data_IF_940636323419
#
_entry.id   IF_940636323419
#
_cell.length_a   1.000
_cell.length_b   1.000
_cell.length_c   1.000
_cell.angle_alpha   90.00
_cell.angle_beta   90.00
_cell.angle_gamma   90.00
#
_symmetry.space_group_name_H-M   'P 1'
#
loop_
_entity.id
_entity.type
_entity.pdbx_description
1 polymer ?
#
# COMPACT_ATOMS: atom_id res chain seq x y z
N UNK A 1 15.06 -7.17 11.31
CA UNK A 1 14.69 -5.64 11.87
C UNK A 1 13.16 -5.94 12.03
N UNK A 2 13.19 -5.48 12.88
CA UNK A 2 11.57 -4.92 13.76
C UNK A 2 10.89 -3.81 12.93
N UNK A 3 10.33 -3.84 11.59
CA UNK A 3 9.28 -2.92 10.97
C UNK A 3 8.86 -2.38 11.92
N UNK A 4 9.19 -0.91 12.36
CA UNK A 4 8.67 -0.06 13.44
C UNK A 4 7.09 0.51 12.71
N UNK A 5 7.23 1.10 11.00
CA UNK A 5 6.32 1.45 10.73
C UNK A 5 4.71 0.30 10.39
N UNK A 6 5.07 -0.39 10.78
CA UNK A 6 3.99 -1.90 10.16
C UNK A 6 3.00 -1.03 11.10
N UNK A 7 3.19 -1.06 12.22
CA UNK A 7 1.48 -0.55 13.72
C UNK A 7 0.91 0.37 12.71
N UNK A 8 1.58 1.65 12.52
CA UNK A 8 0.99 2.97 11.67
C UNK A 8 0.28 2.52 10.35
N UNK A 9 0.97 1.44 10.16
CA UNK A 9 -0.11 1.28 8.36
C UNK A 9 -1.25 0.14 8.44
N UNK A 10 -1.19 -0.60 9.64
CA UNK A 10 -2.27 -1.68 9.98
C UNK A 10 -3.37 -0.51 10.17
N UNK A 11 -3.38 0.03 11.64
CA UNK A 11 -4.06 1.33 11.96
C UNK A 11 -4.64 2.38 11.22
N UNK A 12 -3.64 2.69 10.33
CA UNK A 12 -4.20 3.39 9.16
C UNK A 12 -5.38 3.20 7.78
N UNK A 13 -4.59 2.03 7.43
CA UNK A 13 -6.07 1.43 7.09
C UNK A 13 -7.18 0.99 7.42
N UNK A 14 -7.49 0.45 9.18
CA UNK A 14 -8.60 0.38 9.66
C UNK A 14 -9.33 1.77 9.88
N UNK A 15 -8.57 3.08 10.45
CA UNK A 15 -8.77 4.26 10.42
C UNK A 15 -9.61 5.11 9.09
N UNK A 16 -8.93 4.86 8.16
CA UNK A 16 -9.19 5.23 7.40
C UNK A 16 -10.41 5.13 6.21
N UNK A 17 -10.75 3.73 6.97
CA UNK A 17 -11.75 2.74 6.08
C UNK A 17 -10.82 2.23 4.41
N UNK A 18 -9.11 2.01 4.75
CA UNK A 18 -8.76 0.56 3.58
C UNK A 18 -8.02 1.97 2.58
N UNK A 19 -7.51 3.12 3.40
CA UNK A 19 -6.57 3.74 2.53
C UNK A 19 -5.53 3.37 3.29
N UNK A 20 -4.20 2.64 2.08
CA UNK A 20 -2.98 2.49 2.34
C UNK A 20 -1.76 3.57 1.94
N UNK A 21 -0.89 4.34 2.95
CA UNK A 21 0.13 4.87 2.58
C UNK A 21 0.50 4.37 1.87
N UNK A 22 1.35 4.83 0.88
CA UNK A 22 2.74 4.62 -0.22
C UNK A 22 3.86 4.39 0.79
N UNK A 23 5.28 3.46 0.26
CA UNK A 23 5.81 3.01 0.77
C UNK A 23 6.96 3.14 -0.30
N UNK A 24 8.00 3.84 -0.59
CA UNK A 24 8.30 4.93 0.69
C UNK A 24 7.32 6.00 0.66
N UNK A 25 6.67 6.21 2.11
CA UNK A 25 5.91 7.30 2.47
C UNK A 25 5.71 8.93 1.38
N UNK A 26 6.60 9.26 0.50
CA UNK A 26 6.42 10.21 -0.05
C UNK A 26 6.21 9.83 -1.81
N UNK A 27 6.15 8.75 -1.53
CA UNK A 27 6.21 8.53 -3.35
C UNK A 27 4.98 8.76 -4.04
N UNK A 28 4.83 9.74 -5.02
CA UNK A 28 3.48 9.98 -5.71
C UNK A 28 2.24 8.94 -6.17
N UNK A 29 1.37 8.72 -5.53
CA UNK A 29 0.47 7.76 -6.27
C UNK A 29 -0.50 8.21 -7.03
N UNK A 30 -1.05 7.98 -8.29
CA UNK A 30 -2.21 9.02 -8.84
C UNK A 30 -3.05 7.67 -9.30
N UNK A 31 -4.35 8.37 -9.29
CA UNK A 31 -5.38 7.19 -9.40
C UNK A 31 -5.25 6.84 -11.11
N UNK A 32 -5.16 5.53 -11.30
CA UNK A 32 -5.10 4.65 -12.57
C UNK A 32 -3.14 4.42 -12.65
N UNK A 33 -2.68 4.96 -11.18
CA UNK A 33 -0.84 4.12 -11.55
C UNK A 33 -1.20 2.29 -11.16
N UNK A 34 -0.52 1.87 -12.28
CA UNK A 34 -0.34 0.29 -11.96
C UNK A 34 0.82 -0.02 -10.98
N UNK A 35 0.92 -0.81 -10.02
CA UNK A 35 1.76 -1.12 -9.78
C UNK A 35 2.47 -2.43 -9.46
N UNK A 36 3.29 -3.06 -9.11
CA UNK A 36 3.66 -4.38 -7.92
C UNK A 36 4.07 -4.37 -6.45
N UNK A 37 4.00 -5.10 -5.36
CA UNK A 37 4.81 -4.89 -4.18
C UNK A 37 6.02 -5.71 -4.55
N UNK A 38 6.83 -5.30 -4.41
CA UNK A 38 8.20 -6.03 -4.45
C UNK A 38 9.29 -5.70 -3.44
N UNK A 39 9.82 -6.11 -2.86
CA UNK A 39 10.78 -6.21 -1.68
C UNK A 39 10.00 -5.01 -0.25
N UNK A 40 8.83 -5.41 -0.41
CA UNK A 40 8.35 -4.37 0.76
C UNK A 40 7.98 -2.78 0.29
N UNK A 41 7.80 -2.98 -0.98
CA UNK A 41 7.91 -1.50 -1.86
C UNK A 41 6.96 -1.29 -2.54
N UNK A 42 6.43 -0.12 -3.07
CA UNK A 42 5.69 0.00 -4.05
C UNK A 42 6.54 0.48 -5.17
N UNK A 43 6.26 -0.22 -6.32
CA UNK A 43 7.32 -0.20 -7.39
C UNK A 43 6.12 0.41 -8.41
N UNK A 44 5.87 1.49 -9.23
CA UNK A 44 5.07 2.15 -9.45
C UNK A 44 5.52 1.56 -10.93
N UNK A 45 4.81 1.33 -11.99
CA UNK A 45 5.09 0.86 -13.39
C UNK A 45 4.50 1.52 -14.40
N UNK A 46 3.30 1.65 -13.98
CA UNK A 46 2.83 2.95 -15.48
C UNK A 46 1.65 3.65 -15.17
N UNK A 47 0.75 4.41 -15.33
CA UNK A 47 -0.17 4.57 -15.31
C UNK A 47 -1.19 4.31 -16.43
N UNK A 48 -2.88 3.88 -16.31
CA UNK A 48 -3.60 3.88 -17.49
C UNK A 48 -4.15 4.38 -18.51
N UNK A 49 -3.97 5.43 -18.25
CA UNK A 49 -3.86 6.84 -19.31
C UNK A 49 -2.43 6.74 -19.91
N UNK A 50 -1.21 6.47 -19.86
CA UNK A 50 -0.10 6.51 -20.96
C UNK A 50 -0.56 5.37 -21.80
N UNK A 51 -0.13 5.36 -23.21
CA UNK A 51 0.12 4.55 -24.10
C UNK A 51 -1.30 3.92 -24.56
N UNK A 52 -2.05 4.70 -24.33
CA UNK A 52 -3.63 4.54 -24.51
C UNK A 52 -4.12 2.99 -23.76
N UNK A 53 -3.26 2.67 -22.77
CA UNK A 53 -3.90 1.82 -22.29
C UNK A 53 -5.55 1.81 -22.02
N UNK A 54 -5.96 2.82 -21.20
CA UNK A 54 -7.44 3.00 -21.59
C UNK A 54 -7.49 4.67 -21.82
N UNK A 55 -8.26 4.90 -23.00
CA UNK A 55 -8.82 6.21 -23.25
C UNK A 55 -9.22 7.16 -21.98
N UNK A 56 -8.74 7.95 -21.91
CA UNK A 56 -8.82 9.27 -20.94
C UNK A 56 -10.42 9.57 -21.09
N UNK A 57 -11.39 9.60 -21.90
CA UNK A 57 -12.77 9.75 -21.81
C UNK A 57 -13.89 8.78 -21.67
N UNK A 58 -12.89 7.49 -21.77
CA UNK A 58 -13.85 6.48 -20.98
C UNK A 58 -13.50 6.07 -19.40
N UNK A 59 -12.83 7.17 -18.80
CA UNK A 59 -12.73 7.37 -17.45
C UNK A 59 -13.41 8.38 -16.76
N UNK A 60 -14.57 7.65 -15.98
CA UNK A 60 -15.17 8.97 -15.12
C UNK A 60 -14.81 9.38 -13.99
N UNK A 61 -13.42 10.87 -13.62
CA UNK A 61 -13.08 10.76 -12.13
C UNK A 61 -14.07 11.78 -11.58
N UNK A 62 -14.06 11.57 -9.99
CA UNK A 62 -14.77 12.12 -9.21
C UNK A 62 -13.42 12.96 -8.44
N UNK A 63 -13.53 14.06 -8.30
CA UNK A 63 -12.41 15.17 -7.50
C UNK A 63 -12.80 15.82 -6.63
N UNK A 64 -11.94 16.24 -5.25
CA UNK A 64 -11.91 16.82 -3.99
C UNK A 64 -13.07 16.16 -3.30
N UNK A 65 -13.18 14.68 -3.27
CA UNK A 65 -14.08 14.11 -2.23
C UNK A 65 -13.58 14.40 -0.83
N UNK A 66 -14.34 15.02 0.12
CA UNK A 66 -13.71 15.74 1.06
C UNK A 66 -13.96 14.59 1.91
N UNK A 67 -12.73 14.14 2.73
CA UNK A 67 -12.79 13.04 3.81
C UNK A 67 -13.10 13.52 4.96
N UNK A 68 -13.41 12.58 6.42
CA UNK A 68 -14.11 12.81 7.60
C UNK A 68 -12.41 13.02 8.06
N UNK A 69 -12.05 14.06 8.30
CA UNK A 69 -10.82 14.61 9.39
C UNK A 69 -10.10 13.86 10.55
N UNK A 70 -11.59 13.85 11.47
CA UNK A 70 -11.41 12.59 12.27
C UNK A 70 -10.61 11.38 12.06
N UNK A 71 -10.97 10.97 10.91
CA UNK A 71 -10.37 9.34 10.55
C UNK A 71 -8.84 9.47 10.24
N UNK A 72 -8.59 10.51 10.03
CA UNK A 72 -7.24 11.52 9.74
C UNK A 72 -6.32 11.87 10.78
N UNK A 73 -6.67 11.87 11.79
CA UNK A 73 -6.03 12.92 13.03
C UNK A 73 -6.18 11.49 14.12
N UNK A 74 -5.13 10.97 14.37
CA UNK A 74 -5.19 10.25 15.00
C UNK A 74 -3.43 9.17 15.46
N UNK A 75 -3.67 8.92 16.79
CA UNK A 75 -2.19 8.45 17.62
C UNK A 75 -2.42 7.17 18.22
N UNK A 76 -1.82 6.27 18.33
CA UNK A 76 -1.49 5.08 18.66
C UNK A 76 0.06 5.17 20.19
N UNK A 77 -0.48 4.66 20.96
CA UNK A 77 0.45 4.73 22.12
C UNK A 77 0.93 6.37 22.59
N UNK A 78 0.39 7.22 22.21
CA UNK A 78 0.78 8.73 22.83
C UNK A 78 0.52 9.07 23.74
N UNK A 79 1.30 9.84 24.95
CA UNK A 79 0.57 10.82 26.18
C UNK A 79 1.03 11.89 25.41
N UNK A 80 0.35 13.26 25.99
CA UNK A 80 0.58 14.69 26.30
C UNK A 80 1.09 14.84 27.58
N UNK A 81 2.47 14.91 28.36
CA UNK A 81 2.80 15.50 29.53
C UNK A 81 2.43 16.60 29.60
N UNK A 82 2.95 17.75 28.72
CA UNK A 82 2.46 19.39 28.57
C UNK A 82 2.35 19.66 27.16
N UNK A 83 0.82 20.07 27.45
CA UNK A 83 0.84 21.74 25.93
C UNK A 83 0.47 22.90 27.16
N UNK A 84 0.99 23.76 26.24
CA UNK A 84 0.79 24.68 27.25
C UNK A 84 1.78 26.15 27.01
N UNK A 85 1.23 27.24 27.33
CA UNK A 85 2.49 28.44 27.46
C UNK A 85 3.57 27.98 28.20
N UNK A 86 5.03 28.61 27.81
CA UNK A 86 6.46 28.74 28.52
C UNK A 86 7.01 29.79 27.81
N UNK A 87 8.09 30.69 28.77
CA UNK A 87 8.62 31.98 28.69
C UNK A 87 9.47 31.89 28.35
N UNK A 88 10.87 32.44 27.53
CA UNK A 88 11.88 32.68 26.89
C UNK A 88 12.52 33.51 27.52
N UNK A 89 13.84 33.90 27.55
CA UNK A 89 14.65 35.25 27.93
C UNK A 89 15.50 35.23 26.58
N UNK A 90 15.47 36.48 25.90
CA UNK A 90 16.42 36.31 25.10
C UNK A 90 16.96 37.69 25.52
N UNK A 91 18.75 37.80 25.08
CA UNK A 91 19.19 38.87 25.78
C UNK A 91 18.80 40.21 25.44
N UNK A 92 18.32 40.25 23.64
CA UNK A 92 17.89 41.29 22.45
C UNK A 92 16.64 41.99 22.90
N UNK A 93 15.84 40.80 22.86
CA UNK A 93 14.24 41.48 23.03
C UNK A 93 13.59 40.85 24.27
N UNK A 94 14.30 40.39 25.52
CA UNK A 94 13.84 40.45 26.95
C UNK A 94 12.89 38.63 26.65
N UNK A 95 11.57 39.07 27.67
CA UNK A 95 10.68 37.94 27.70
C UNK A 95 10.17 38.23 27.05
N UNK A 96 10.45 36.48 25.88
CA UNK A 96 9.01 36.30 25.14
C UNK A 96 8.27 34.96 25.62
N UNK A 97 6.59 35.07 24.74
CA UNK A 97 6.02 33.95 25.33
C UNK A 97 6.27 32.53 24.16
N UNK A 98 6.22 31.76 24.52
CA UNK A 98 5.79 30.86 23.34
C UNK A 98 5.03 30.03 23.66
N UNK A 99 4.10 28.90 23.10
CA UNK A 99 3.80 27.64 22.92
C UNK A 99 4.90 26.22 22.80
N UNK A 100 4.07 25.47 23.90
CA UNK A 100 5.37 24.30 24.25
C UNK A 100 4.61 22.91 24.18
N UNK A 101 4.19 21.97 23.70
CA UNK A 101 3.82 20.79 23.52
C UNK A 101 4.63 19.52 23.17
N UNK A 102 4.54 18.57 24.66
CA UNK A 102 5.30 17.62 25.28
C UNK A 102 4.50 16.42 24.31
N UNK A 103 5.63 15.33 23.77
CA UNK A 103 4.62 14.26 23.75
C UNK A 103 5.45 12.87 23.72
N UNK A 104 4.83 12.30 24.49
CA UNK A 104 5.40 10.83 25.45
C UNK A 104 5.01 9.58 24.76
N UNK A 105 6.12 8.79 24.31
CA UNK A 105 5.28 7.45 23.26
C UNK A 105 5.73 6.14 24.07
N UNK A 106 4.67 5.24 25.04
CA UNK A 106 4.60 4.63 25.61
C UNK A 106 5.10 3.07 25.32
N UNK A 107 5.81 2.96 23.92
CA UNK A 107 6.12 1.64 23.16
C UNK A 107 6.77 2.10 21.90
N UNK A 108 7.46 0.79 21.29
CA UNK A 108 8.25 1.20 20.03
C UNK A 108 6.94 0.95 19.31
N UNK A 109 7.41 1.90 18.15
CA UNK A 109 6.30 1.69 17.05
C UNK A 109 4.66 2.64 17.72
N UNK A 110 4.97 2.93 18.95
CA UNK A 110 3.80 3.87 19.15
C UNK A 110 4.15 5.34 18.03
N UNK A 111 2.79 5.74 17.86
CA UNK A 111 2.69 6.86 16.82
C UNK A 111 1.60 7.93 16.86
N UNK A 112 2.23 9.19 16.48
CA UNK A 112 0.92 10.39 16.21
C UNK A 112 1.23 10.90 14.62
N UNK A 113 0.36 10.65 14.07
CA UNK A 113 -0.16 11.10 12.69
C UNK A 113 -1.52 12.11 12.48
N UNK A 114 -1.33 13.45 11.76
CA UNK A 114 -2.07 14.03 11.46
C UNK A 114 -2.23 14.89 10.22
N UNK A 115 -3.20 14.99 9.66
CA UNK A 115 -3.45 15.42 8.35
C UNK A 115 -4.49 16.82 7.98
N UNK A 116 -4.58 17.72 7.58
CA UNK A 116 -5.13 18.69 7.47
C UNK A 116 -6.03 18.51 6.05
N UNK A 117 -7.13 18.62 5.88
CA UNK A 117 -8.41 19.03 5.14
C UNK A 117 -8.09 17.68 4.01
N UNK A 118 -7.90 16.21 3.97
CA UNK A 118 -7.80 15.24 3.01
C UNK A 118 -8.92 14.95 2.38
N UNK A 119 -8.44 15.33 0.25
CA UNK A 119 -9.28 15.75 -0.36
C UNK A 119 -8.68 14.43 -1.10
N UNK A 120 -9.75 13.26 -1.51
CA UNK A 120 -9.49 12.29 -2.63
C UNK A 120 -10.14 12.69 -3.89
N UNK A 121 -9.36 11.81 -4.63
CA UNK A 121 -9.77 11.81 -6.37
C UNK A 121 -9.63 10.49 -6.41
N UNK A 122 -11.21 9.88 -7.38
CA UNK A 122 -11.64 8.73 -7.27
C UNK A 122 -11.79 8.32 -9.10
N UNK A 123 -11.66 7.31 -9.27
CA UNK A 123 -12.33 6.53 -10.41
C UNK A 123 -13.91 5.88 -10.07
N UNK A 124 -14.86 6.74 -10.85
CA UNK A 124 -16.45 6.27 -10.53
C UNK A 124 -16.40 5.23 -11.62
N UNK A 125 -16.16 4.75 -12.23
CA UNK A 125 -17.11 3.73 -13.62
C UNK A 125 -16.01 2.93 -13.41
N UNK A 126 -15.05 2.33 -12.64
CA UNK A 126 -14.49 1.37 -12.65
C UNK A 126 -14.81 -0.25 -13.28
N UNK A 127 -16.14 -0.52 -12.67
CA UNK A 127 -16.68 -1.64 -13.04
C UNK A 127 -16.79 -1.57 -14.83
N UNK A 128 -17.03 -0.21 -15.39
CA UNK A 128 -16.86 -0.62 -17.06
C UNK A 128 -15.59 -0.60 -17.86
N UNK A 129 -14.51 0.02 -16.97
CA UNK A 129 -13.12 -0.57 -17.72
C UNK A 129 -12.33 -1.90 -17.08
N UNK A 130 -13.00 -2.44 -15.94
CA UNK A 130 -12.18 -3.43 -14.97
C UNK A 130 -11.69 -4.74 -16.38
N UNK A 131 -12.98 -5.33 -16.89
CA UNK A 131 -12.27 -6.65 -18.17
C UNK A 131 -11.47 -5.96 -19.04
N UNK A 132 -11.38 -4.63 -19.45
CA UNK A 132 -10.70 -3.84 -20.70
C UNK A 132 -9.10 -4.05 -19.92
N UNK A 133 -8.93 -3.72 -19.12
CA UNK A 133 -7.51 -3.69 -18.32
C UNK A 133 -6.87 -4.94 -17.88
N UNK A 134 -8.27 -6.09 -17.61
CA UNK A 134 -7.55 -7.67 -17.44
C UNK A 134 -6.67 -7.96 -18.86
N UNK A 135 -7.38 -7.40 -19.82
CA UNK A 135 -7.12 -7.75 -21.07
C UNK A 135 -5.94 -7.16 -21.03
N UNK A 136 -6.01 -5.94 -21.36
CA UNK A 136 -4.83 -4.98 -21.83
C UNK A 136 -3.33 -5.35 -20.65
N UNK A 137 -3.75 -5.47 -19.58
CA UNK A 137 -2.30 -5.71 -18.25
C UNK A 137 -1.74 -6.67 -18.48
N UNK A 138 -2.42 -8.00 -18.93
CA UNK A 138 -2.46 -9.32 -18.62
C UNK A 138 -2.19 -10.55 -19.62
N UNK A 139 -2.13 -9.43 -21.16
CA UNK A 139 -2.53 -10.09 -22.94
C UNK A 139 -1.92 -9.19 -23.77
N UNK A 140 -2.59 -8.22 -24.07
CA UNK A 140 -2.12 -7.69 -24.95
C UNK A 140 -1.02 -6.58 -25.09
N UNK A 141 -1.04 -5.67 -23.97
CA UNK A 141 0.46 -4.76 -23.76
C UNK A 141 1.25 -5.52 -22.74
N UNK A 142 0.57 -6.02 -22.17
CA UNK A 142 2.08 -6.77 -20.76
C UNK A 142 1.42 -8.04 -20.80
N UNK A 143 2.38 -9.27 -19.93
CA UNK A 143 1.78 -10.24 -19.17
C UNK A 143 1.61 -10.53 -18.04
N UNK A 144 1.28 -9.68 -16.99
CA UNK A 144 1.09 -9.19 -15.52
C UNK A 144 0.25 -10.20 -15.34
N UNK A 145 0.72 -10.99 -13.87
CA UNK A 145 0.08 -12.13 -12.88
C UNK A 145 -0.08 -11.82 -11.60
N UNK A 146 0.02 -10.85 -11.17
CA UNK A 146 0.18 -10.00 -10.29
C UNK A 146 0.34 -8.52 -10.62
N UNK A 147 -0.86 -7.41 -10.23
CA UNK A 147 -0.94 -6.01 -10.31
C UNK A 147 -1.70 -5.41 -9.73
N UNK A 148 -1.18 -4.37 -9.60
CA UNK A 148 -2.46 -3.49 -8.61
C UNK A 148 -2.79 -2.29 -9.55
N UNK A 149 -3.95 -2.13 -9.26
CA UNK A 149 -3.93 -0.07 -10.10
C UNK A 149 -4.99 0.28 -8.91
N UNK A 150 -4.16 1.66 -8.93
CA UNK A 150 -4.50 2.55 -7.68
C UNK A 150 -6.29 3.23 -8.26
N UNK A 151 -7.38 3.30 -7.45
CA UNK A 151 -9.21 3.11 -7.87
C UNK A 151 -8.88 4.47 -7.33
N UNK A 152 -8.49 4.96 -5.86
CA UNK A 152 -8.34 6.42 -5.14
C UNK A 152 -6.89 6.73 -4.56
N UNK A 153 -6.75 8.02 -5.01
CA UNK A 153 -5.53 8.73 -4.33
C UNK A 153 -5.91 9.75 -3.84
N UNK A 154 -5.48 10.44 -2.25
CA UNK A 154 -5.76 11.42 -1.64
C UNK A 154 -4.62 12.54 -1.12
N UNK A 155 -4.56 13.54 -1.52
CA UNK A 155 -3.64 14.78 -1.15
C UNK A 155 -4.10 15.21 -0.19
N UNK A 156 -3.72 15.79 1.14
CA UNK A 156 -3.89 16.44 1.86
C UNK A 156 -3.03 17.98 2.08
N UNK A 157 -3.68 18.81 2.59
CA UNK A 157 -3.15 20.66 2.42
C UNK A 157 -1.85 20.14 3.55
N UNK A 158 -1.76 19.67 4.16
CA UNK A 158 -0.17 19.22 5.23
C UNK A 158 -0.69 18.04 6.02
N UNK A 159 0.57 17.25 6.51
CA UNK A 159 0.04 15.77 7.13
C UNK A 159 1.50 15.64 8.18
N UNK A 160 1.64 15.30 8.83
CA UNK A 160 2.74 15.13 9.85
C UNK A 160 2.67 13.36 10.51
N UNK A 161 3.78 12.70 10.19
CA UNK A 161 3.92 11.21 11.32
C UNK A 161 5.21 11.68 12.19
N UNK A 162 4.97 10.93 13.65
CA UNK A 162 6.09 10.70 14.13
C UNK A 162 6.06 9.41 15.14
N UNK A 163 7.37 8.44 14.73
CA UNK A 163 6.95 7.08 15.18
C UNK A 163 8.26 6.86 16.02
N UNK A 164 7.55 6.35 17.42
CA UNK A 164 8.89 6.55 18.72
C UNK A 164 9.96 5.12 17.99
N UNK A 165 11.30 5.02 18.04
CA UNK A 165 12.09 4.05 18.56
C UNK A 165 12.28 3.08 19.45
N UNK A 166 11.05 3.42 20.87
CA UNK A 166 11.26 3.14 21.91
C UNK A 166 10.29 3.48 23.05
N UNK A 167 10.56 2.80 24.05
CA UNK A 167 9.25 3.49 25.15
C UNK A 167 9.65 4.57 25.86
N UNK A 168 10.89 5.10 25.46
CA UNK A 168 11.01 6.37 26.18
C UNK A 168 11.32 7.58 25.10
N UNK A 169 10.37 7.04 23.56
CA UNK A 169 10.21 7.79 22.99
C UNK A 169 9.65 9.31 23.43
N UNK A 170 10.26 10.63 22.64
CA UNK A 170 9.95 12.22 23.57
C UNK A 170 9.81 13.01 22.18
N UNK A 171 9.05 13.84 21.51
CA UNK A 171 9.15 14.89 21.02
C UNK A 171 8.59 16.40 22.11
N UNK A 172 9.48 17.17 21.90
CA UNK A 172 9.34 18.48 22.38
C UNK A 172 8.88 19.55 20.98
N UNK A 173 8.13 20.18 20.95
CA UNK A 173 7.90 20.91 19.75
C UNK A 173 7.09 22.74 20.70
N UNK A 174 8.21 23.17 19.48
CA UNK A 174 7.57 24.98 20.37
C UNK A 174 6.68 25.86 18.65
N UNK A 175 5.89 26.70 19.29
CA UNK A 175 5.53 27.53 18.28
C UNK A 175 5.38 28.97 19.08
N UNK A 176 6.25 29.93 18.05
CA UNK A 176 5.97 31.55 18.57
C UNK A 176 4.74 32.41 18.65
N UNK A 177 3.96 31.47 18.33
CA UNK A 177 2.38 32.00 18.67
C UNK A 177 1.82 31.56 19.87
N UNK A 178 1.10 32.28 20.33
CA UNK A 178 0.95 32.28 21.94
C UNK A 178 -0.73 31.76 21.67
N UNK A 179 -1.16 30.63 21.35
CA UNK A 179 -2.64 30.73 20.97
C UNK A 179 -3.36 30.51 22.44
N UNK A 180 -4.68 30.64 22.49
CA UNK A 180 -5.49 31.15 23.61
C UNK A 180 -5.80 29.66 24.25
N UNK A 181 -5.66 29.04 24.09
CA UNK A 181 -7.03 27.71 24.28
C UNK A 181 -5.64 26.37 24.37
N UNK A 182 -6.66 24.78 24.08
CA UNK A 182 -5.65 23.47 24.48
C UNK A 182 -4.95 23.72 22.74
N UNK A 183 -3.27 23.54 23.03
CA UNK A 183 -2.58 24.09 22.44
C UNK A 183 -2.04 22.35 21.77
N UNK A 184 -2.66 22.40 20.55
CA UNK A 184 -2.13 21.10 19.11
C UNK A 184 -1.14 21.77 18.09
N UNK A 185 0.01 21.54 18.81
CA UNK A 185 1.14 22.06 18.06
C UNK A 185 1.60 21.50 17.13
N UNK A 186 1.55 19.90 17.07
CA UNK A 186 1.94 18.56 16.05
C UNK A 186 1.70 19.22 14.72
N UNK A 187 1.89 18.95 13.70
CA UNK A 187 1.53 19.33 12.39
C UNK A 187 0.89 20.57 12.05
N UNK A 188 1.34 21.73 13.04
CA UNK A 188 0.99 23.43 12.60
C UNK A 188 2.33 23.92 11.73
N UNK A 189 2.06 24.46 10.64
CA UNK A 189 3.03 25.15 9.88
C UNK A 189 3.92 25.76 11.15
N UNK A 190 3.69 26.52 12.08
CA UNK A 190 4.71 27.60 12.34
C UNK A 190 4.90 26.47 13.90
N UNK A 191 5.19 25.72 13.66
CA UNK A 191 5.91 24.86 14.96
C UNK A 191 7.03 24.36 14.54
N UNK A 192 7.76 24.23 15.36
CA UNK A 192 9.39 23.75 15.40
C UNK A 192 9.89 22.86 16.76
N UNK A 193 10.00 21.90 16.35
CA UNK A 193 10.57 20.69 16.85
C UNK A 193 12.28 20.94 17.68
N UNK A 194 12.03 21.25 18.89
CA UNK A 194 13.21 21.52 20.31
C UNK A 194 13.69 20.53 20.19
N UNK A 195 13.11 19.46 20.78
CA UNK A 195 13.97 17.91 21.00
C UNK A 195 13.20 16.75 20.01
N UNK A 196 14.04 15.53 19.81
CA UNK A 196 13.10 14.39 19.54
C UNK A 196 14.25 13.55 19.96
N UNK A 197 13.95 12.60 20.74
CA UNK A 197 14.67 11.49 21.67
C UNK A 197 13.77 10.40 21.08
N UNK A 198 14.62 9.29 20.48
CA UNK A 198 14.25 8.03 20.78
C UNK A 198 13.45 8.15 19.60
N UNK A 199 13.26 8.67 18.64
CA UNK A 199 12.44 8.83 17.60
C UNK A 199 12.84 8.10 16.52
N UNK A 200 12.07 6.94 15.92
CA UNK A 200 12.94 6.54 14.64
C UNK A 200 12.74 7.29 13.23
N UNK A 201 11.11 7.87 13.36
CA UNK A 201 10.30 8.41 12.24
C UNK A 201 9.77 9.86 12.65
N UNK A 202 10.11 10.39 11.75
CA UNK A 202 9.85 12.13 12.10
C UNK A 202 9.72 12.16 10.55
N UNK A 203 8.35 12.80 10.15
CA UNK A 203 7.93 13.31 8.82
C UNK A 203 6.57 14.52 9.02
N UNK A 204 7.47 15.35 8.02
CA UNK A 204 6.20 16.70 8.37
C UNK A 204 6.08 17.40 6.53
N UNK A 205 5.07 17.01 5.79
CA UNK A 205 4.73 17.45 4.59
C UNK A 205 3.92 18.45 4.30
N UNK A 206 4.21 19.61 3.99
CA UNK A 206 3.59 20.88 3.54
C UNK A 206 2.92 21.15 2.42
N UNK A 207 3.39 20.14 1.16
CA UNK A 207 3.20 20.18 -0.40
C UNK A 207 1.67 18.95 -0.60
N UNK A 208 1.05 19.37 -1.09
CA UNK A 208 0.07 18.90 -1.42
C UNK A 208 0.31 17.46 -2.56
N UNK A 209 1.21 16.68 -1.89
CA UNK A 209 1.64 15.17 -2.42
C UNK A 209 0.49 14.16 -1.93
N UNK A 210 -0.03 13.26 -3.22
CA UNK A 210 -0.74 12.23 -2.99
C UNK A 210 -0.02 11.21 -2.98
N UNK A 211 -0.56 10.61 -1.50
CA UNK A 211 0.69 9.66 -0.83
C UNK A 211 -0.31 8.65 -0.34
N UNK A 212 -1.31 8.70 -0.30
CA UNK A 212 -2.41 7.70 0.53
C UNK A 212 -3.24 7.19 -0.80
N UNK A 213 -3.84 6.02 -1.02
CA UNK A 213 -4.33 5.33 -1.98
C UNK A 213 -4.92 4.12 -1.91
N UNK A 214 -6.34 4.02 -2.53
CA UNK A 214 -6.98 2.58 -2.60
C UNK A 214 -6.36 2.32 -4.09
N UNK A 215 -6.52 0.84 -3.62
CA UNK A 215 -5.93 -0.37 -4.70
C UNK A 215 -6.75 -1.14 -5.74
N UNK A 216 -6.82 -1.71 -6.14
CA UNK A 216 -7.45 -2.80 -7.18
C UNK A 216 -6.72 -3.93 -7.13
N UNK A 217 -6.41 -5.42 -6.83
CA UNK A 217 -5.81 -6.27 -7.08
C UNK A 217 -6.17 -7.48 -8.12
N UNK A 218 -5.30 -7.65 -8.93
CA UNK A 218 -5.62 -8.70 -9.94
C UNK A 218 -5.31 -9.73 -9.23
N UNK A 219 -6.47 -10.45 -8.64
CA UNK A 219 -6.40 -12.02 -8.25
C UNK A 219 -7.16 -12.92 -9.62
N UNK A 220 -6.42 -14.22 -9.09
CA UNK A 220 -6.69 -15.47 -9.87
C UNK A 220 -8.08 -15.87 -9.51
N UNK A 221 -9.00 -16.17 -10.45
CA UNK A 221 -9.91 -16.92 -9.98
C UNK A 221 -9.98 -18.32 -9.73
N UNK A 222 -9.87 -19.05 -8.12
CA UNK A 222 -9.64 -19.70 -7.21
C UNK A 222 -10.45 -21.22 -8.23
N UNK A 223 -12.10 -21.30 -8.35
CA UNK A 223 -12.88 -22.33 -8.59
C UNK A 223 -12.59 -23.02 -10.58
N UNK A 224 -12.29 -21.97 -11.28
CA UNK A 224 -11.74 -22.56 -12.50
C UNK A 224 -10.19 -22.92 -12.42
N UNK A 225 -8.94 -22.05 -11.51
CA UNK A 225 -7.76 -22.93 -11.67
C UNK A 225 -7.90 -24.18 -11.02
N UNK A 226 -8.99 -24.74 -9.95
CA UNK A 226 -8.82 -26.07 -10.26
C UNK A 226 -9.33 -26.95 -10.94
N UNK A 227 -10.12 -26.89 -12.23
CA UNK A 227 -10.52 -27.26 -13.55
C UNK A 227 -9.12 -27.73 -14.30
N UNK A 228 -8.21 -26.07 -13.95
CA UNK A 228 -7.11 -26.15 -14.99
C UNK A 228 -6.33 -27.21 -13.86
N UNK A 229 -6.17 -27.11 -13.47
CA UNK A 229 -5.00 -28.26 -12.32
C UNK A 229 -5.60 -29.69 -12.56
N UNK A 230 -6.93 -30.40 -12.73
CA UNK A 230 -7.22 -31.22 -12.57
C UNK A 230 -7.03 -31.64 -14.10
N UNK A 231 -7.51 -31.00 -15.55
CA UNK A 231 -7.09 -31.35 -16.37
C UNK A 231 -5.48 -31.84 -16.74
N UNK A 232 -4.80 -30.40 -16.72
CA UNK A 232 -3.31 -30.89 -16.04
C UNK A 232 -2.41 -32.07 -15.67
N UNK A 233 -2.91 -32.19 -14.34
CA UNK A 233 -2.91 -33.95 -14.18
C UNK A 233 -3.59 -34.71 -14.79
N UNK A 234 -4.86 -34.70 -15.44
CA UNK A 234 -5.05 -35.48 -16.39
C UNK A 234 -4.26 -36.13 -17.83
N UNK A 235 -3.92 -34.55 -18.42
CA UNK A 235 -2.94 -34.55 -19.55
C UNK A 235 -1.99 -35.80 -19.22
N UNK A 236 -1.48 -35.12 -18.06
CA UNK A 236 0.16 -35.67 -17.15
C UNK A 236 -0.17 -37.22 -17.40
N UNK A 237 -1.13 -37.66 -17.07
CA UNK A 237 -1.54 -39.25 -16.63
C UNK A 237 -0.98 -39.95 -18.04
N UNK A 238 -1.73 -39.31 -19.10
CA UNK A 238 -0.98 -39.53 -20.78
C UNK A 238 0.46 -39.49 -20.90
N UNK A 239 0.63 -39.02 -20.07
CA UNK A 239 2.67 -39.11 -20.57
C UNK A 239 2.91 -40.32 -20.50
N UNK A 240 2.38 -41.48 -20.37
CA UNK A 240 2.94 -42.52 -20.57
C UNK A 240 2.90 -43.11 -22.19
N UNK A 241 1.87 -42.64 -22.94
CA UNK A 241 1.98 -43.04 -23.94
C UNK A 241 2.70 -42.15 -25.49
N UNK A 242 2.83 -40.68 -25.24
CA UNK A 242 4.07 -40.15 -26.14
C UNK A 242 5.30 -40.58 -25.26
N UNK A 243 5.70 -41.00 -24.30
CA UNK A 243 6.97 -41.19 -24.01
C UNK A 243 7.62 -43.00 -24.94
N UNK A 244 6.34 -43.55 -24.41
CA UNK A 244 7.06 -44.82 -24.79
C UNK A 244 7.15 -44.95 -26.98
N UNK A 245 6.41 -43.58 -27.19
CA UNK A 245 6.28 -43.60 -28.52
C UNK A 245 7.87 -42.55 -29.12
N UNK A 246 8.31 -41.98 -28.53
CA UNK A 246 8.94 -41.02 -28.35
C UNK A 246 10.30 -41.87 -28.08
N UNK A 247 10.60 -41.89 -27.16
CA UNK A 247 12.04 -42.75 -26.27
C UNK A 247 11.90 -44.46 -27.08
N UNK A 248 12.81 -44.37 -27.90
CA UNK A 248 12.97 -46.54 -28.00
C UNK A 248 13.98 -46.84 -27.02
N UNK A 249 13.89 -47.00 -25.72
CA UNK A 249 14.48 -47.81 -24.86
C UNK A 249 13.86 -47.99 -23.78
N UNK A 250 13.61 -49.00 -23.53
CA UNK A 250 12.46 -50.23 -22.48
C UNK A 250 13.00 -49.53 -21.19
N UNK A 251 12.34 -48.24 -20.99
CA UNK A 251 12.08 -47.88 -19.50
C UNK A 251 11.22 -48.40 -18.88
N UNK A 252 11.27 -48.74 -17.22
CA UNK A 252 10.27 -49.51 -16.65
C UNK A 252 9.30 -48.28 -16.62
N UNK A 253 8.15 -48.44 -16.79
CA UNK A 253 7.46 -47.31 -16.70
C UNK A 253 5.73 -47.99 -15.59
N UNK A 254 6.42 -48.12 -14.55
CA UNK A 254 5.44 -47.72 -12.92
C UNK A 254 4.76 -47.06 -13.27
N UNK A 255 3.20 -47.16 -13.28
CA UNK A 255 2.26 -45.94 -13.21
C UNK A 255 2.56 -45.12 -11.80
N UNK A 256 2.91 -44.10 -12.56
CA UNK A 256 2.86 -43.22 -11.28
C UNK A 256 1.86 -43.47 -11.02
N UNK A 257 2.20 -42.86 -9.21
CA UNK A 257 0.98 -42.21 -8.15
C UNK A 257 1.71 -41.46 -8.23
N UNK A 258 1.25 -40.00 -9.08
CA UNK A 258 2.00 -38.72 -8.54
C UNK A 258 1.29 -38.07 -6.85
N UNK A 259 2.40 -38.33 -5.78
CA UNK A 259 2.47 -37.54 -4.65
C UNK A 259 2.31 -36.09 -5.17
N UNK A 260 1.43 -35.07 -4.91
CA UNK A 260 1.31 -34.03 -5.31
C UNK A 260 2.80 -33.47 -4.14
N UNK A 261 3.75 -32.70 -4.79
CA UNK A 261 4.71 -32.14 -4.00
C UNK A 261 3.88 -30.83 -3.24
N UNK A 262 4.06 -31.14 -1.68
CA UNK A 262 3.57 -30.95 -0.66
C UNK A 262 5.23 -29.74 -0.49
N UNK A 263 5.17 -28.66 -1.20
CA UNK A 263 5.70 -27.70 -0.78
C UNK A 263 5.87 -26.77 -1.89
N UNK A 264 5.47 -25.25 -1.76
CA UNK A 264 5.63 -24.37 -2.52
C UNK A 264 4.43 -24.14 -3.63
N UNK A 265 3.18 -22.96 -3.42
CA UNK A 265 3.18 -22.53 -4.87
C UNK A 265 3.46 -22.26 -5.70
N UNK A 266 3.50 -23.10 -6.69
CA UNK A 266 3.92 -22.70 -8.11
C UNK A 266 3.37 -22.21 -8.11
N UNK A 267 3.06 -20.48 -8.84
CA UNK A 267 1.93 -19.85 -9.68
C UNK A 267 1.47 -21.29 -10.63
N UNK A 268 0.41 -21.35 -10.73
CA UNK A 268 -0.35 -22.67 -11.48
C UNK A 268 -0.50 -21.65 -13.21
N UNK A 269 -0.52 -20.00 -12.75
CA UNK A 269 -0.61 -19.59 -14.00
C UNK A 269 0.58 -19.48 -14.57
N UNK A 270 1.99 -19.83 -14.32
CA UNK A 270 3.22 -20.20 -15.03
C UNK A 270 3.32 -21.20 -15.48
N UNK A 271 2.73 -22.34 -15.46
CA UNK A 271 2.12 -23.33 -15.99
C UNK A 271 0.90 -23.67 -17.21
N UNK A 272 0.54 -21.82 -17.87
CA UNK A 272 -0.41 -22.22 -18.58
C UNK A 272 0.64 -21.77 -19.93
N UNK A 273 0.19 -22.13 -20.76
CA UNK A 273 1.54 -22.02 -22.42
C UNK A 273 0.93 -20.70 -22.80
N UNK A 274 1.69 -19.85 -23.26
CA UNK A 274 1.45 -18.62 -24.38
C UNK A 274 0.59 -18.90 -24.73
N UNK A 275 0.13 -19.43 -25.37
CA UNK A 275 -1.08 -19.66 -26.15
C UNK A 275 -2.36 -20.02 -25.84
N UNK A 276 -2.45 -20.21 -24.42
CA UNK A 276 -3.60 -20.80 -23.62
C UNK A 276 -4.51 -19.77 -22.83
N UNK A 277 -3.65 -18.19 -22.79
CA UNK A 277 -4.10 -17.02 -22.48
C UNK A 277 -4.43 -16.35 -23.56
N UNK A 278 -5.85 -16.00 -24.16
CA UNK A 278 -6.46 -14.97 -24.79
C UNK A 278 -7.09 -14.34 -24.24
N UNK A 279 -7.43 -13.07 -24.94
CA UNK A 279 -8.54 -12.15 -24.38
C UNK A 279 -9.33 -12.75 -23.65
N UNK A 280 -10.14 -13.88 -24.11
CA UNK A 280 -11.67 -14.05 -23.92
C UNK A 280 -11.21 -15.14 -22.55
N UNK A 281 -9.98 -15.85 -22.22
CA UNK A 281 -9.83 -16.85 -21.54
C UNK A 281 -9.29 -16.01 -20.23
N UNK A 282 -8.67 -14.73 -20.40
CA UNK A 282 -8.05 -13.96 -19.51
C UNK A 282 -9.31 -13.36 -18.50
N UNK A 283 -10.72 -13.25 -18.81
CA UNK A 283 -11.28 -12.58 -18.20
C UNK A 283 -11.62 -13.62 -17.27
N UNK A 284 -11.55 -15.26 -17.84
CA UNK A 284 -12.31 -16.16 -16.57
C UNK A 284 -11.44 -16.80 -15.63
N UNK A 285 -9.82 -16.20 -15.89
CA UNK A 285 -9.09 -16.37 -14.86
C UNK A 285 -8.40 -15.41 -14.12
N UNK A 286 -9.03 -14.10 -14.13
CA UNK A 286 -9.15 -13.32 -13.38
C UNK A 286 -9.63 -12.39 -13.25
N UNK A 287 -9.60 -11.88 -11.85
CA UNK A 287 -10.51 -10.77 -11.27
C UNK A 287 -10.40 -9.43 -10.46
N UNK A 288 -10.77 -9.00 -10.28
CA UNK A 288 -10.34 -7.63 -9.42
C UNK A 288 -10.69 -7.46 -8.25
N UNK A 289 -9.73 -7.72 -6.87
CA UNK A 289 -10.00 -7.47 -5.44
C UNK A 289 -9.68 -6.11 -5.03
N UNK A 290 -10.14 -5.65 -3.82
CA UNK A 290 -10.13 -4.57 -3.01
C UNK A 290 -8.63 -4.85 -2.37
N UNK A 291 -7.56 -4.03 -2.65
CA UNK A 291 -6.39 -4.29 -1.26
C UNK A 291 -6.42 -4.17 -0.19
N UNK A 292 -6.27 -4.97 0.17
CA UNK A 292 -6.65 -5.44 1.86
C UNK A 292 -4.98 -5.65 2.98
N UNK A 293 -5.68 -5.71 3.99
CA UNK A 293 -4.61 -6.01 5.27
C UNK A 293 -3.25 -6.77 4.78
N UNK A 294 -3.83 -7.95 4.09
CA UNK A 294 -3.14 -8.88 3.89
C UNK A 294 -1.65 -8.32 2.93
N UNK A 295 -2.65 -7.21 2.03
CA UNK A 295 -1.56 -6.25 1.13
C UNK A 295 -0.72 -5.42 1.48
N UNK A 296 -1.21 -4.51 2.88
CA UNK A 296 -0.54 -3.62 3.45
C UNK A 296 0.37 -4.64 4.43
N UNK A 297 0.31 -6.06 4.36
CA UNK A 297 1.33 -7.25 5.43
C UNK A 297 2.64 -7.43 4.35
N UNK A 298 1.90 -7.53 2.87
CA UNK A 298 3.26 -7.98 1.96
C UNK A 298 4.24 -6.32 1.98
N UNK A 299 3.96 -5.30 2.17
CA UNK A 299 5.22 -3.88 2.45
C UNK A 299 5.71 -4.62 3.45
N UNK A 300 6.03 -5.15 4.87
CA UNK A 300 6.66 -5.79 5.88
C UNK A 300 7.33 -7.23 5.66
N UNK A 301 7.11 -7.80 4.53
CA UNK A 301 8.17 -8.96 3.90
C UNK A 301 9.77 -9.24 3.75
N UNK A 302 10.27 -9.18 4.79
CA UNK A 302 11.56 -9.32 5.09
C UNK A 302 11.91 -10.52 4.30
N UNK A 303 12.37 -10.54 2.71
CA UNK A 303 13.06 -11.96 2.12
C UNK A 303 14.91 -11.35 2.98
N UNK A 304 15.19 -12.87 3.47
CA UNK A 304 16.04 -12.83 4.09
C UNK A 304 17.29 -11.89 3.86
N UNK A 305 18.30 -11.55 4.27
CA UNK A 305 19.48 -10.84 4.01
C UNK A 305 20.48 -12.00 3.86
#
# INVERSE_FOLDING_TARGET
>A
MKNITKKFYIDFYNRTNGFIPSKPLNQHIYPGDFFQIHKGEVIVLGNIFKNNIIAVDEVSLEYGIELNSYNWNFSNGVTKPYSGRDSGKNPIEGNFGYSKQILAFQEFGSFFFTSQQPKAVRILNWNEIASELIIKLTQVLYSFREVYVVTDSVATKSWSLVISGSNKGELEIASESEDSGVIELFGKANSKTIQAREIEYYHKENKKIPSFFKAKKLIVQPEKLEVFISDLIRERTGVIDWANGLFKSNFHNETFTISAPKNKPISVLDMLQANQLNPNTALQYFTWENANLDDVEKLFISYGD
#
